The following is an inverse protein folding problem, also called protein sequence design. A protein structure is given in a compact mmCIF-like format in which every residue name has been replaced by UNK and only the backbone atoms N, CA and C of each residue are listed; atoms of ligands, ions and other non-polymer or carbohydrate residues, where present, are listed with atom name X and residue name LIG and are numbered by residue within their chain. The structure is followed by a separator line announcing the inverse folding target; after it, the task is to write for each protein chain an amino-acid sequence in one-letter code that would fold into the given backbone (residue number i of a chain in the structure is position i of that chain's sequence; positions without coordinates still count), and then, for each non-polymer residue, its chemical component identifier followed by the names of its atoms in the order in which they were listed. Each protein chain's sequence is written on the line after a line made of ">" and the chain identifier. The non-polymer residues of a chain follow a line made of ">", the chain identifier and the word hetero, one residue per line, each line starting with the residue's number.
data_IF_407719661325
#
_entry.id   IF_407719661325
#
_cell.length_a   1.000
_cell.length_b   1.000
_cell.length_c   1.000
_cell.angle_alpha   90.00
_cell.angle_beta   90.00
_cell.angle_gamma   90.00
#
_symmetry.space_group_name_H-M   'P 1'
#
loop_
_entity.id
_entity.type
_entity.pdbx_description
1 polymer ?
#
# COMPACT_ATOMS: atom_id res chain seq x y z
N UNK A 1 30.52 -26.62 -42.26
CA UNK A 1 29.28 -25.46 -42.43
C UNK A 1 29.07 -26.14 -40.26
N UNK A 2 30.16 -25.67 -39.34
CA UNK A 2 30.29 -25.69 -38.30
C UNK A 2 30.79 -24.64 -37.50
N UNK A 3 30.55 -23.70 -37.40
CA UNK A 3 31.28 -22.41 -36.51
C UNK A 3 30.74 -20.95 -36.07
N UNK A 4 28.85 -21.44 -36.10
CA UNK A 4 27.95 -19.92 -35.81
C UNK A 4 27.29 -20.24 -34.61
N UNK A 5 27.36 -21.58 -33.90
CA UNK A 5 26.76 -21.44 -33.13
C UNK A 5 27.64 -21.45 -31.84
N UNK A 6 27.91 -20.88 -31.43
CA UNK A 6 29.14 -20.91 -30.11
C UNK A 6 29.40 -19.51 -29.85
N UNK A 7 28.79 -18.48 -30.47
CA UNK A 7 29.51 -17.36 -29.92
C UNK A 7 28.33 -16.92 -29.01
N UNK A 8 27.32 -16.85 -29.11
CA UNK A 8 26.01 -15.86 -28.83
C UNK A 8 25.88 -16.35 -26.83
N UNK A 9 26.54 -17.47 -26.49
CA UNK A 9 26.35 -18.11 -25.58
C UNK A 9 27.16 -17.51 -24.11
N UNK A 10 28.31 -16.84 -24.75
CA UNK A 10 29.19 -15.88 -23.69
C UNK A 10 29.00 -14.63 -23.34
N UNK A 11 27.92 -14.03 -23.86
CA UNK A 11 27.60 -13.14 -23.54
C UNK A 11 26.69 -13.10 -22.07
N UNK A 12 25.72 -14.42 -21.95
CA UNK A 12 24.61 -14.55 -21.16
C UNK A 12 25.27 -15.18 -19.61
N UNK A 13 26.65 -14.87 -19.31
CA UNK A 13 27.26 -14.96 -18.33
C UNK A 13 27.56 -13.85 -18.02
N UNK A 14 27.79 -12.91 -18.14
CA UNK A 14 28.44 -11.38 -17.90
C UNK A 14 27.20 -10.77 -17.08
N UNK A 15 25.96 -10.70 -17.82
CA UNK A 15 24.95 -9.96 -17.13
C UNK A 15 24.20 -10.36 -16.03
N UNK A 16 24.61 -11.69 -15.67
CA UNK A 16 24.02 -11.98 -14.05
C UNK A 16 24.42 -11.52 -12.75
N UNK A 17 25.80 -11.08 -13.18
CA UNK A 17 26.61 -10.32 -11.93
C UNK A 17 26.75 -8.56 -11.70
N UNK A 18 25.87 -7.59 -11.87
CA UNK A 18 26.01 -6.41 -11.93
C UNK A 18 24.26 -5.51 -11.55
N UNK A 19 24.00 -5.94 -10.50
CA UNK A 19 22.86 -5.60 -9.74
C UNK A 19 22.54 -5.53 -8.57
N UNK A 20 23.28 -6.53 -7.87
CA UNK A 20 23.47 -6.30 -6.38
C UNK A 20 23.73 -5.06 -5.36
N UNK A 21 22.33 -4.12 -5.87
CA UNK A 21 22.56 -3.22 -5.38
C UNK A 21 20.94 -3.25 -4.04
N UNK A 22 21.03 -4.40 -3.00
CA UNK A 22 20.49 -4.43 -1.92
C UNK A 22 21.23 -2.92 -1.08
N UNK A 23 20.18 -1.81 -0.87
CA UNK A 23 20.74 -1.21 0.45
C UNK A 23 20.11 -1.95 1.94
N UNK A 24 21.23 -2.05 2.33
CA UNK A 24 21.21 -2.91 3.54
C UNK A 24 20.06 -1.49 4.56
N UNK A 25 18.70 -2.27 4.75
CA UNK A 25 18.12 -1.53 5.80
C UNK A 25 18.92 -1.78 7.38
N UNK A 26 19.43 -1.07 7.71
CA UNK A 26 20.14 -1.13 9.29
C UNK A 26 18.96 -1.14 9.80
N UNK A 27 17.83 -2.13 10.20
CA UNK A 27 17.41 -2.69 11.15
C UNK A 27 17.99 -3.97 12.18
N UNK A 28 17.86 -3.67 12.99
CA UNK A 28 18.16 -4.80 14.24
C UNK A 28 17.16 -5.68 13.63
N UNK A 29 18.10 -7.05 13.35
CA UNK A 29 17.14 -8.21 13.24
C UNK A 29 16.22 -7.97 14.58
N UNK A 30 15.65 -7.74 15.24
CA UNK A 30 14.94 -8.03 16.21
C UNK A 30 13.38 -8.89 15.59
N UNK A 31 13.68 -10.06 16.84
CA UNK A 31 12.33 -10.62 16.46
C UNK A 31 11.31 -10.09 15.43
N UNK A 32 11.19 -10.58 13.95
CA UNK A 32 9.80 -10.17 13.84
C UNK A 32 8.90 -10.44 13.94
N UNK A 33 8.07 -9.66 14.88
CA UNK A 33 6.72 -9.47 15.61
C UNK A 33 5.67 -10.41 14.15
N UNK A 34 5.47 -11.34 14.43
CA UNK A 34 4.65 -12.29 13.69
C UNK A 34 2.97 -11.64 13.47
N UNK A 35 2.82 -10.96 14.33
CA UNK A 35 1.69 -10.84 14.45
C UNK A 35 0.57 -9.86 13.30
N UNK A 36 -0.27 -10.46 12.77
CA UNK A 36 -0.77 -9.61 11.10
C UNK A 36 -1.25 -8.37 11.69
N UNK A 37 -0.86 -7.78 10.50
CA UNK A 37 -1.10 -6.27 10.19
C UNK A 37 -1.24 -6.00 9.03
N UNK A 38 -1.90 -4.49 9.00
CA UNK A 38 -1.84 -3.86 7.70
C UNK A 38 -0.23 -3.14 7.18
N UNK A 39 0.18 -3.16 6.68
CA UNK A 39 1.56 -2.41 6.11
C UNK A 39 1.35 -1.73 5.01
N UNK A 40 2.01 -0.76 5.42
CA UNK A 40 1.96 0.86 4.91
C UNK A 40 3.28 1.06 4.16
N UNK A 41 3.53 1.47 2.86
CA UNK A 41 5.26 1.88 1.76
C UNK A 41 4.77 3.18 2.10
N UNK A 42 5.71 3.70 2.11
CA UNK A 42 6.02 5.05 1.35
C UNK A 42 7.33 4.92 0.13
N UNK A 43 6.85 5.00 -0.62
CA UNK A 43 7.84 4.35 -1.89
C UNK A 43 8.31 6.22 -2.51
N UNK A 44 9.14 5.96 -2.64
CA UNK A 44 9.90 7.46 -2.63
C UNK A 44 10.14 8.63 -2.33
N UNK A 45 9.94 8.22 -1.25
CA UNK A 45 9.18 9.19 -0.17
C UNK A 45 8.21 9.83 -0.72
N UNK A 46 7.04 9.49 -1.58
CA UNK A 46 5.82 10.34 -1.39
C UNK A 46 5.14 11.44 -0.56
N UNK A 47 5.33 10.88 1.22
CA UNK A 47 4.76 11.63 1.84
C UNK A 47 6.04 11.90 2.83
N UNK A 48 6.20 13.36 3.45
CA UNK A 48 7.55 13.46 4.40
C UNK A 48 7.11 11.99 5.44
N UNK A 49 8.24 11.92 6.02
CA UNK A 49 8.37 10.38 7.24
C UNK A 49 7.19 10.44 8.13
N UNK A 50 7.59 11.68 8.87
CA UNK A 50 6.58 12.16 10.42
C UNK A 50 5.15 12.17 10.04
N UNK A 51 4.57 12.70 8.80
CA UNK A 51 3.33 13.02 8.06
C UNK A 51 2.49 12.19 7.60
N UNK A 52 3.50 11.06 7.05
CA UNK A 52 3.32 10.01 6.89
C UNK A 52 2.84 9.12 7.84
N UNK A 53 3.52 8.72 8.62
CA UNK A 53 3.34 7.83 10.29
C UNK A 53 2.21 8.54 10.96
N UNK A 54 2.22 9.72 10.96
CA UNK A 54 0.98 10.46 11.69
C UNK A 54 -0.43 10.18 10.97
N UNK A 55 -0.68 10.12 9.50
CA UNK A 55 -1.70 9.64 8.85
C UNK A 55 -2.16 9.04 8.79
N UNK A 56 -0.83 7.34 8.35
CA UNK A 56 -1.36 5.91 8.93
C UNK A 56 -1.79 5.87 10.24
N UNK A 57 -1.53 6.37 11.79
CA UNK A 57 -2.20 6.08 12.58
C UNK A 57 -3.69 6.68 12.75
N UNK A 58 -3.79 7.63 12.21
CA UNK A 58 -5.00 8.26 12.20
C UNK A 58 -5.64 7.58 11.31
N UNK A 59 -5.70 7.07 10.11
CA UNK A 59 -6.36 6.20 9.28
C UNK A 59 -6.92 4.54 10.16
N UNK A 60 -5.81 4.38 10.70
CA UNK A 60 -5.61 2.88 11.56
C UNK A 60 -6.13 2.89 12.55
N UNK A 61 -6.88 3.90 13.67
CA UNK A 61 -7.57 4.11 14.37
C UNK A 61 -9.06 4.25 13.96
N UNK A 62 -9.22 4.93 12.64
CA UNK A 62 -10.53 4.51 12.15
C UNK A 62 -11.38 2.79 11.65
N UNK A 63 -10.08 2.64 11.61
CA UNK A 63 -10.14 0.82 10.59
C UNK A 63 -9.96 -0.30 12.00
N UNK A 64 -9.38 0.58 13.12
CA UNK A 64 -8.98 -0.54 14.47
C UNK A 64 -8.27 -1.81 13.84
N UNK A 65 -7.59 -1.26 13.04
CA UNK A 65 -6.24 -2.51 12.89
C UNK A 65 -4.75 -2.41 13.29
N UNK A 66 -4.20 -3.00 13.34
CA UNK A 66 -2.75 -2.94 13.53
C UNK A 66 -2.04 -2.61 12.71
N UNK A 67 -0.65 -1.89 12.38
CA UNK A 67 -0.52 -1.37 11.48
C UNK A 67 1.31 -1.64 11.84
N UNK A 68 1.92 -1.19 10.53
CA UNK A 68 3.76 -0.65 10.70
C UNK A 68 3.42 0.09 9.20
N UNK A 69 4.38 1.03 9.48
CA UNK A 69 5.18 1.48 7.96
C UNK A 69 6.73 1.55 7.67
N UNK A 70 6.73 1.22 6.88
CA UNK A 70 8.48 1.26 5.96
C UNK A 70 8.01 2.43 4.76
N UNK A 71 9.66 2.89 4.59
CA UNK A 71 9.51 3.76 3.52
C UNK A 71 10.87 2.90 2.55
N UNK A 72 10.85 3.06 1.24
CA UNK A 72 11.60 2.00 0.12
C UNK A 72 11.86 3.26 -0.78
N UNK A 73 13.19 2.90 -1.80
CA UNK A 73 13.07 3.80 -3.05
C UNK A 73 12.15 3.65 -3.63
N UNK A 74 12.10 4.77 -4.87
CA UNK A 74 10.73 4.83 -5.91
C UNK A 74 11.06 3.34 -6.50
N UNK A 75 9.48 2.75 -7.05
CA UNK A 75 9.71 1.44 -7.48
C UNK A 75 8.49 1.47 -8.87
N UNK A 76 8.40 0.07 -9.44
CA UNK A 76 7.79 -0.41 -10.66
C UNK A 76 6.44 -0.78 -10.27
N UNK A 77 5.34 -0.83 -11.44
CA UNK A 77 4.23 -1.95 -11.16
C UNK A 77 4.59 -2.89 -11.48
N UNK A 78 5.70 -3.44 -12.03
CA UNK A 78 6.28 -5.16 -11.70
C UNK A 78 6.64 -5.31 -10.23
N UNK A 79 7.02 -4.68 -9.73
CA UNK A 79 7.73 -4.59 -8.06
C UNK A 79 6.73 -4.67 -6.99
N UNK A 80 5.50 -4.24 -7.31
CA UNK A 80 4.23 -3.92 -6.84
C UNK A 80 2.86 -5.15 -6.68
N UNK A 81 2.69 -5.79 -8.22
CA UNK A 81 2.02 -6.09 -8.19
C UNK A 81 3.12 -7.77 -8.63
N UNK A 82 3.63 -8.53 -7.55
CA UNK A 82 4.10 -9.66 -6.73
C UNK A 82 2.99 -10.93 -6.50
N UNK A 83 3.27 -12.30 -6.68
CA UNK A 83 2.51 -13.43 -5.96
C UNK A 83 2.84 -12.87 -4.42
N UNK A 84 1.93 -13.29 -3.75
CA UNK A 84 1.60 -13.56 -2.18
C UNK A 84 3.18 -14.32 -1.67
N UNK A 85 3.78 -15.14 -1.79
CA UNK A 85 5.13 -15.70 -1.45
C UNK A 85 6.17 -14.65 -1.52
N UNK A 86 6.06 -14.20 -3.06
CA UNK A 86 7.01 -13.12 -2.67
C UNK A 86 6.97 -11.80 -2.08
N UNK A 87 5.40 -11.42 -1.63
CA UNK A 87 5.44 -10.20 -0.55
C UNK A 87 5.44 -10.96 0.67
N UNK A 88 5.41 -12.20 1.01
CA UNK A 88 5.04 -12.89 2.32
C UNK A 88 7.00 -12.58 2.28
N UNK A 89 7.79 -13.19 1.53
CA UNK A 89 9.28 -13.21 1.72
C UNK A 89 10.48 -11.53 1.57
N UNK A 90 9.34 -10.56 0.79
CA UNK A 90 9.63 -8.88 1.65
C UNK A 90 9.15 -8.73 2.34
N UNK A 91 8.47 -8.71 2.86
CA UNK A 91 7.41 -7.74 4.45
C UNK A 91 7.34 -8.85 5.47
N UNK A 92 7.70 -10.11 5.30
CA UNK A 92 7.11 -11.45 6.33
C UNK A 92 5.97 -11.65 6.23
N UNK A 93 5.37 -12.85 6.83
CA UNK A 93 3.92 -13.12 6.93
C UNK A 93 3.27 -12.76 7.58
N UNK A 94 3.24 -11.65 8.89
CA UNK A 94 2.88 -10.85 9.29
C UNK A 94 1.71 -9.72 8.44
N UNK A 95 2.37 -9.36 7.56
CA UNK A 95 2.02 -8.08 6.39
C UNK A 95 0.94 -8.80 5.53
N UNK A 96 -0.16 -8.92 5.76
CA UNK A 96 -1.12 -9.76 5.51
C UNK A 96 -2.19 -8.92 4.65
N UNK A 97 -1.70 -7.40 4.45
CA UNK A 97 -2.30 -6.51 3.62
C UNK A 97 -1.04 -5.45 3.48
N UNK A 98 -1.17 -4.80 2.16
CA UNK A 98 -0.19 -4.00 1.83
C UNK A 98 -0.48 -2.77 1.12
N UNK A 99 -0.16 -1.50 1.92
CA UNK A 99 -0.84 -0.15 1.16
C UNK A 99 0.52 0.59 0.15
N UNK A 100 0.80 0.67 -0.57
CA UNK A 100 1.90 1.46 -1.33
C UNK A 100 1.01 2.41 -1.60
N UNK A 101 2.00 3.72 -1.02
CA UNK A 101 1.84 5.15 -1.18
C UNK A 101 2.81 5.87 -1.99
N UNK A 102 2.81 6.07 -3.51
CA UNK A 102 3.38 6.84 -4.77
C UNK A 102 2.92 8.10 -4.74
N UNK A 103 4.03 8.95 -5.25
CA UNK A 103 4.00 9.96 -6.32
C UNK A 103 4.54 10.01 -7.26
N UNK A 104 3.88 9.49 -8.47
CA UNK A 104 4.91 9.20 -9.56
C UNK A 104 3.71 9.86 -10.59
N UNK A 105 4.09 10.56 -11.96
CA UNK A 105 3.56 10.48 -12.65
C UNK A 105 3.51 9.30 -13.76
N UNK A 106 4.51 8.23 -13.37
CA UNK A 106 4.86 6.84 -14.43
C UNK A 106 3.66 6.02 -14.08
N UNK A 107 2.85 5.74 -12.84
CA UNK A 107 2.39 4.91 -12.23
C UNK A 107 1.00 5.40 -12.42
N UNK A 108 -0.05 4.35 -12.32
CA UNK A 108 -1.52 4.11 -12.51
C UNK A 108 -2.03 4.74 -11.00
N UNK A 109 -3.37 5.53 -11.16
CA UNK A 109 -4.37 6.57 -10.03
C UNK A 109 -4.31 5.62 -8.88
N UNK A 110 -4.76 4.48 -9.50
CA UNK A 110 -4.85 3.10 -7.90
C UNK A 110 -4.73 2.06 -9.12
N UNK A 111 -3.94 0.99 -8.26
CA UNK A 111 -4.09 -0.58 -8.35
C UNK A 111 -4.55 -1.20 -7.48
N UNK A 112 -5.03 -2.14 -7.75
CA UNK A 112 -5.50 -3.53 -6.75
C UNK A 112 -5.08 -4.79 -6.75
N UNK A 113 -4.30 -5.75 -6.07
CA UNK A 113 -5.03 -7.12 -5.83
C UNK A 113 -5.43 -7.37 -4.90
N UNK A 114 -6.92 -7.39 -5.04
CA UNK A 114 -7.92 -8.06 -3.96
C UNK A 114 -7.85 -8.71 -2.93
N UNK A 115 -7.38 -8.87 -1.87
CA UNK A 115 -6.78 -9.28 -0.80
C UNK A 115 -5.38 -9.86 -0.52
N UNK A 116 -4.65 -8.56 -1.08
CA UNK A 116 -3.12 -8.91 -0.86
C UNK A 116 -2.70 -7.32 -0.89
N UNK A 117 -2.99 -6.31 -1.91
CA UNK A 117 -2.19 -4.84 -2.45
C UNK A 117 -2.80 -4.23 -2.74
N UNK A 118 -2.29 -2.84 -2.45
CA UNK A 118 -3.50 -1.43 -3.41
C UNK A 118 -1.86 -0.48 -3.42
N UNK A 119 -2.22 -0.40 -4.13
CA UNK A 119 -1.17 0.82 -4.59
C UNK A 119 -2.05 2.32 -4.62
N UNK A 120 -1.81 3.60 -4.20
CA UNK A 120 -2.52 4.54 -4.49
C UNK A 120 -1.38 5.82 -5.07
N UNK A 121 -1.70 6.19 -6.29
CA UNK A 121 -0.95 7.27 -6.35
C UNK A 121 -1.46 9.02 -5.95
N UNK A 122 -0.70 9.56 -5.26
CA UNK A 122 -1.44 10.88 -4.18
C UNK A 122 -1.22 11.78 -5.21
N UNK A 123 -0.59 11.65 -6.16
CA UNK A 123 -0.20 12.88 -7.22
C UNK A 123 -1.44 13.88 -7.52
N UNK A 124 -2.72 13.54 -7.33
CA UNK A 124 -3.13 14.43 -7.56
C UNK A 124 -4.30 14.85 -6.33
N UNK A 125 -3.56 14.56 -5.48
CA UNK A 125 -4.27 14.84 -4.00
C UNK A 125 -3.85 17.19 -3.69
N UNK A 126 -2.63 17.65 -4.40
CA UNK A 126 -2.05 18.46 -4.50
C UNK A 126 -2.19 19.25 -5.65
N UNK A 127 -3.00 18.56 -6.80
CA UNK A 127 -3.39 19.49 -8.08
C UNK A 127 -4.19 20.61 -8.01
N UNK A 128 -4.75 21.51 -6.99
CA UNK A 128 -5.09 22.50 -6.11
C UNK A 128 -4.77 23.46 -5.31
N UNK A 129 -3.49 23.12 -5.54
CA UNK A 129 -2.84 23.89 -4.04
C UNK A 129 -3.95 23.83 -2.83
N UNK A 130 -3.66 22.67 -2.20
CA UNK A 130 -4.64 22.69 -0.93
C UNK A 130 -3.93 23.56 0.37
N UNK A 131 -4.56 23.93 1.25
CA UNK A 131 -4.08 24.28 2.23
C UNK A 131 -3.39 22.57 2.99
N UNK A 132 -2.76 22.86 4.08
CA UNK A 132 -2.11 21.09 4.66
C UNK A 132 -2.98 20.48 5.36
N UNK A 133 -4.35 21.36 6.07
CA UNK A 133 -5.36 20.81 6.61
C UNK A 133 -6.01 20.27 5.76
N UNK A 134 -6.65 20.18 4.25
CA UNK A 134 -7.16 19.70 3.84
C UNK A 134 -6.22 19.02 2.93
N UNK A 135 -5.01 18.85 2.98
CA UNK A 135 -4.36 17.72 2.15
C UNK A 135 -4.32 16.51 3.32
N UNK A 136 -4.22 16.53 4.50
CA UNK A 136 -3.97 15.78 5.50
C UNK A 136 -5.43 15.13 5.58
N UNK A 137 -6.16 15.54 5.61
CA UNK A 137 -7.48 15.00 5.54
C UNK A 137 -7.68 13.77 4.06
N UNK A 138 -7.54 14.83 2.88
CA UNK A 138 -7.50 14.00 1.78
C UNK A 138 -6.80 12.78 1.75
N UNK A 139 -5.13 12.54 2.31
CA UNK A 139 -4.39 11.67 2.73
C UNK A 139 -4.72 10.48 3.73
N UNK A 140 -5.61 11.12 4.84
CA UNK A 140 -6.45 10.14 5.70
C UNK A 140 -7.42 9.21 4.52
N UNK A 141 -8.04 9.61 3.79
CA UNK A 141 -9.53 8.99 3.00
C UNK A 141 -8.53 7.98 2.24
N UNK A 142 -7.59 8.61 1.59
CA UNK A 142 -7.07 7.89 0.39
C UNK A 142 -6.08 6.74 1.08
N UNK A 143 -5.43 6.70 2.28
CA UNK A 143 -4.85 5.51 2.66
C UNK A 143 -6.03 4.58 3.26
N UNK A 144 -6.96 5.25 3.61
CA UNK A 144 -8.24 4.67 4.33
C UNK A 144 -8.92 3.81 2.90
N UNK A 145 -8.79 4.30 1.46
CA UNK A 145 -9.60 3.66 0.49
C UNK A 145 -8.46 2.73 0.20
N UNK A 146 -7.22 2.96 0.38
CA UNK A 146 -6.10 1.99 0.25
C UNK A 146 -6.65 0.61 1.07
N UNK A 147 -6.44 0.48 2.28
CA UNK A 147 -7.06 -0.52 3.06
C UNK A 147 -7.99 -1.28 2.45
N UNK A 148 -9.33 -0.60 2.00
CA UNK A 148 -10.65 -1.42 1.82
C UNK A 148 -10.02 -2.09 0.08
N UNK A 149 -9.69 -1.16 -0.84
CA UNK A 149 -8.84 -1.78 -1.96
C UNK A 149 -7.79 -3.07 -1.78
N UNK A 150 -7.13 -2.58 -0.81
CA UNK A 150 -5.88 -3.83 -0.74
C UNK A 150 -6.88 -4.80 -0.09
N UNK A 151 -7.91 -5.50 0.99
CA UNK A 151 -8.18 -6.15 1.17
C UNK A 151 -9.55 -6.67 0.48
N UNK A 152 -10.36 -5.77 -0.83
CA UNK A 152 -10.80 -6.45 -1.83
C UNK A 152 -12.37 -5.54 -1.47
N UNK A 153 -12.67 -4.91 -0.87
CA UNK A 153 -13.85 -4.57 -0.69
C UNK A 153 -14.06 -3.32 -1.99
N UNK A 154 -14.74 -3.27 -2.35
CA UNK A 154 -15.46 -2.77 -3.96
C UNK A 154 -15.88 -1.27 -3.35
N UNK A 155 -16.33 -0.39 -4.79
CA UNK A 155 -16.77 0.92 -4.62
C UNK A 155 -18.53 0.52 -3.86
N UNK A 156 -18.17 1.71 -3.23
CA UNK A 156 -19.75 2.00 -2.49
C UNK A 156 -20.94 3.12 -3.21
N UNK A 157 -22.05 2.99 -2.98
CA UNK A 157 -23.33 3.82 -3.80
C UNK A 157 -22.69 5.11 -2.35
N UNK A 158 -22.68 4.98 -1.25
CA UNK A 158 -22.96 5.82 -0.45
C UNK A 158 -21.82 7.07 -0.72
N UNK A 159 -22.17 8.70 -0.89
CA UNK A 159 -21.44 8.75 -1.16
C UNK A 159 -20.67 9.82 0.03
N UNK A 160 -20.91 9.10 1.58
CA UNK A 160 -20.68 9.52 2.69
C UNK A 160 -19.30 8.93 2.86
N UNK A 161 -19.40 7.40 2.41
CA UNK A 161 -18.24 6.20 2.21
C UNK A 161 -17.05 6.32 1.88
N UNK A 162 -16.05 6.49 2.55
CA UNK A 162 -14.46 6.96 2.20
C UNK A 162 -14.63 5.87 1.08
N UNK A 163 -15.12 4.51 0.52
CA UNK A 163 -15.20 3.56 -0.56
C UNK A 163 -16.46 4.37 -1.78
N UNK A 164 -16.77 5.33 -1.28
CA UNK A 164 -17.60 6.06 -2.74
C UNK A 164 -16.88 5.65 -3.81
N UNK A 165 -17.57 4.95 -4.83
CA UNK A 165 -16.78 4.92 -6.52
C UNK A 165 -16.73 5.81 -7.04
N UNK A 166 -17.37 7.22 -6.87
CA UNK A 166 -16.98 8.30 -7.19
C UNK A 166 -16.25 9.34 -6.78
N UNK A 167 -15.63 9.26 -5.87
CA UNK A 167 -14.43 9.30 -5.03
C UNK A 167 -13.24 9.13 -5.14
N UNK A 168 -12.43 9.47 -6.60
CA UNK A 168 -10.75 9.03 -7.27
C UNK A 168 -10.60 10.77 -7.50
N UNK A 169 -11.42 11.47 -7.94
CA UNK A 169 -10.89 13.04 -8.17
C UNK A 169 -11.33 13.73 -6.69
N UNK A 170 -10.75 14.97 -6.61
CA UNK A 170 -10.14 15.61 -5.49
C UNK A 170 -11.56 16.21 -5.08
N UNK A 171 -12.91 16.78 -6.20
CA UNK A 171 -13.77 16.95 -5.24
C UNK A 171 -14.65 15.75 -4.85
N UNK A 172 -14.46 14.53 -5.07
CA UNK A 172 -15.33 12.92 -4.71
C UNK A 172 -14.87 12.65 -3.77
N UNK A 173 -13.41 13.17 -3.42
CA UNK A 173 -12.55 12.74 -2.40
C UNK A 173 -13.06 13.61 -1.38
N UNK A 174 -13.26 14.90 -1.29
CA UNK A 174 -13.52 15.97 -0.36
C UNK A 174 -14.86 16.04 -0.38
N UNK A 175 -16.17 15.46 -0.78
CA UNK A 175 -17.36 14.96 -0.63
C UNK A 175 -17.53 14.30 0.41
N UNK A 176 -16.82 12.96 0.90
CA UNK A 176 -16.56 11.56 1.61
C UNK A 176 -15.96 11.77 2.94
N UNK A 177 -16.55 11.00 3.58
CA UNK A 177 -15.97 10.93 4.99
C UNK A 177 -14.90 10.23 5.54
N UNK A 178 -13.94 10.71 5.96
CA UNK A 178 -12.86 9.14 6.59
C UNK A 178 -13.22 8.04 7.21
N UNK A 179 -14.46 7.98 6.83
CA UNK A 179 -14.86 6.65 7.42
C UNK A 179 -15.70 5.47 6.49
N UNK A 180 -15.78 4.31 6.74
CA UNK A 180 -16.10 3.40 5.96
C UNK A 180 -17.67 3.37 6.34
N UNK A 181 -18.60 3.69 5.45
CA UNK A 181 -19.97 3.57 5.77
C UNK A 181 -20.47 1.64 6.11
N UNK A 182 -21.50 1.50 6.11
CA UNK A 182 -21.50 0.11 6.91
C UNK A 182 -21.63 -1.19 5.92
N UNK A 183 -21.66 -0.73 4.76
CA UNK A 183 -21.88 -2.04 3.65
C UNK A 183 -20.31 -1.98 3.16
N UNK A 184 -19.21 -1.10 3.53
CA UNK A 184 -17.84 -1.23 3.36
C UNK A 184 -17.32 -1.97 4.38
N UNK A 185 -17.93 -1.08 5.75
CA UNK A 185 -17.22 -1.76 6.89
C UNK A 185 -17.36 -2.98 7.78
N UNK A 186 -18.65 -3.72 7.27
CA UNK A 186 -18.85 -5.23 7.98
C UNK A 186 -17.89 -5.96 6.60
N UNK A 187 -18.00 -5.81 5.59
CA UNK A 187 -17.32 -6.98 4.63
C UNK A 187 -15.68 -6.41 5.11
N UNK A 188 -15.20 -5.55 5.57
CA UNK A 188 -14.19 -5.14 5.83
C UNK A 188 -13.56 -5.85 6.87
N UNK A 189 -14.22 -5.83 8.04
CA UNK A 189 -14.02 -6.56 9.39
C UNK A 189 -13.99 -8.06 8.72
N UNK A 190 -14.62 -8.49 8.04
CA UNK A 190 -15.07 -10.13 8.06
C UNK A 190 -13.68 -10.42 7.36
N UNK A 191 -13.26 -9.64 6.21
CA UNK A 191 -11.74 -10.11 5.26
C UNK A 191 -10.81 -10.06 6.63
N UNK A 192 -10.49 -8.87 7.36
CA UNK A 192 -9.64 -8.88 7.87
C UNK A 192 -9.19 -9.67 8.88
N UNK A 193 -10.83 -9.68 9.60
CA UNK A 193 -10.79 -11.14 10.54
C UNK A 193 -10.44 -12.94 10.02
N UNK A 194 -10.74 -12.89 8.32
CA UNK A 194 -10.34 -14.29 7.84
C UNK A 194 -8.58 -13.80 7.57
N UNK A 195 -7.97 -13.23 7.59
CA UNK A 195 -7.08 -12.89 7.34
C UNK A 195 -6.12 -13.00 8.30
N UNK A 196 -5.84 -12.27 9.92
CA UNK A 196 -5.15 -12.15 10.47
C UNK A 196 -5.97 -12.59 12.08
N UNK A 197 -7.01 -13.25 12.02
CA UNK A 197 -8.31 -13.76 13.13
C UNK A 197 -8.16 -12.20 13.98
N UNK A 198 -8.73 -12.41 15.43
CA UNK A 198 -8.59 -11.21 16.04
C UNK A 198 -7.43 -11.01 16.36
N UNK A 199 -6.22 -10.94 15.86
CA UNK A 199 -4.79 -10.80 16.30
C UNK A 199 -4.44 -9.89 15.24
N UNK A 200 -5.30 -9.46 14.64
CA UNK A 200 -5.17 -8.22 13.48
C UNK A 200 -5.71 -6.94 13.70
N UNK A 201 -6.66 -6.97 14.80
CA UNK A 201 -6.89 -5.51 15.64
C UNK A 201 -6.47 -5.50 16.42
N UNK A 202 -6.83 -3.96 17.36
CA UNK A 202 -6.34 -2.96 18.29
C UNK A 202 -6.49 -4.43 19.64
N UNK A 203 -5.96 -4.69 20.60
CA UNK A 203 -7.16 -5.65 21.40
C UNK A 203 -7.45 -4.65 22.63
N UNK A 204 -7.27 -3.33 22.63
CA UNK A 204 -7.88 -2.10 23.32
C UNK A 204 -8.66 -1.22 22.78
N UNK A 205 -9.99 -2.08 23.37
CA UNK A 205 -11.22 -1.58 23.26
C UNK A 205 -11.87 -0.43 24.70
#
# INVERSE_FOLDING_TARGET
>A
MNHVLMTVAQTLVLLGMLGQRSAMATGKKGEQDSSPHVLFVNVGKAVEPTQFQASVSNACIQAQVKWRTVSVPETTVEEVVVSREKQSAQWGKGAVLVVYLVNSPKLPGLLNLPGQCSLINIRALRTDNPSEQVYKVRLQRILMKGVGYAAGVGGNHDPRCVMYWKSFGIDGIDGTSSTFGPYAFFALQDILSAMGGEAIFNAER
#
